data_IF_582294559177
#
_entry.id   IF_582294559177
#
_cell.length_a   1.000
_cell.length_b   1.000
_cell.length_c   1.000
_cell.angle_alpha   90.00
_cell.angle_beta   90.00
_cell.angle_gamma   90.00
#
_symmetry.space_group_name_H-M   'P 1'
#
loop_
_entity.id
_entity.type
_entity.pdbx_description
1 polymer ?
#
# COMPACT_ATOMS: atom_id res chain seq x y z
N UNK A 1 4.26 -8.69 3.86
CA UNK A 1 3.59 -6.93 4.08
C UNK A 1 2.48 -7.11 2.54
N UNK A 2 1.64 -6.34 3.23
CA UNK A 2 0.47 -6.32 2.07
C UNK A 2 0.80 -4.75 1.82
N UNK A 3 1.44 -4.53 0.77
CA UNK A 3 1.61 -3.25 0.03
C UNK A 3 0.65 -2.82 -1.09
N UNK A 4 -0.06 -1.12 -1.01
CA UNK A 4 -0.86 -0.62 -1.54
C UNK A 4 -0.18 0.19 -2.80
N UNK A 5 0.78 0.71 -2.41
CA UNK A 5 1.24 1.36 -3.08
C UNK A 5 2.86 1.71 -3.00
N UNK A 6 3.95 2.01 -4.34
CA UNK A 6 5.01 2.40 -4.12
C UNK A 6 5.38 3.47 -4.94
N UNK A 7 5.73 4.81 -4.12
CA UNK A 7 5.60 5.99 -4.85
C UNK A 7 7.24 6.62 -5.06
N UNK A 8 7.61 6.58 -6.02
CA UNK A 8 8.90 7.50 -5.97
C UNK A 8 9.01 9.08 -6.42
N UNK A 9 9.97 9.10 -6.07
CA UNK A 9 10.25 10.53 -6.64
C UNK A 9 9.63 11.93 -5.53
N UNK A 10 9.15 11.25 -4.18
CA UNK A 10 7.86 11.73 -3.05
C UNK A 10 9.30 13.35 -2.61
N UNK A 11 8.23 14.28 -2.33
CA UNK A 11 9.24 15.32 -1.39
C UNK A 11 8.67 16.23 -0.30
N UNK A 12 7.26 16.08 -0.57
CA UNK A 12 6.49 16.06 0.69
C UNK A 12 6.45 15.15 1.69
N UNK A 13 6.81 13.91 1.86
CA UNK A 13 6.66 12.87 2.84
C UNK A 13 8.10 12.88 4.04
N UNK A 14 8.56 13.52 3.72
CA UNK A 14 10.20 14.08 5.01
C UNK A 14 11.18 14.88 4.01
N UNK A 15 12.36 15.02 4.38
CA UNK A 15 13.36 15.30 4.02
C UNK A 15 14.07 14.79 2.55
N UNK A 16 14.58 15.66 1.84
CA UNK A 16 15.34 15.29 0.50
C UNK A 16 14.07 14.40 -0.04
N UNK A 17 14.64 14.16 -1.45
CA UNK A 17 13.95 12.38 -1.96
C UNK A 17 13.49 11.39 -1.46
N UNK A 18 12.20 10.99 -1.75
CA UNK A 18 11.79 10.18 -0.79
C UNK A 18 11.21 8.88 -1.57
N UNK A 19 11.29 7.77 -1.30
CA UNK A 19 10.16 6.25 -2.03
C UNK A 19 9.79 6.20 -0.83
N UNK A 20 8.03 6.17 -1.10
CA UNK A 20 7.20 6.41 -0.02
C UNK A 20 6.50 5.06 -0.38
N UNK A 21 6.54 3.59 0.99
CA UNK A 21 6.05 2.87 0.51
C UNK A 21 4.29 2.73 1.26
N UNK A 22 3.45 2.73 0.66
CA UNK A 22 2.00 2.91 1.25
C UNK A 22 1.63 1.53 1.82
N UNK A 23 1.07 1.27 3.08
CA UNK A 23 1.25 -0.13 3.62
C UNK A 23 -0.77 -0.02 3.63
N UNK A 24 -1.01 -1.81 3.29
CA UNK A 24 -2.45 -1.32 3.98
C UNK A 24 -3.21 -1.91 4.97
N UNK A 25 -4.18 -1.44 5.68
CA UNK A 25 -4.82 -1.81 6.89
C UNK A 25 -4.64 -0.51 7.34
N UNK A 26 -5.94 -0.20 8.07
CA UNK A 26 -5.99 0.97 9.07
C UNK A 26 -6.96 0.94 9.95
N UNK A 27 -7.15 1.31 11.38
CA UNK A 27 -8.23 1.66 11.81
C UNK A 27 -8.99 2.11 11.96
N UNK A 28 -8.65 3.26 11.46
CA UNK A 28 -9.59 4.77 11.79
C UNK A 28 -10.62 4.43 10.20
N UNK A 29 -11.35 5.68 10.53
CA UNK A 29 -12.42 6.16 8.66
C UNK A 29 -12.57 7.57 9.07
N UNK A 30 -11.04 8.02 8.85
CA UNK A 30 -11.48 9.50 8.80
C UNK A 30 -11.80 9.44 7.38
N UNK A 31 -12.61 11.10 7.58
CA UNK A 31 -13.78 11.69 6.38
C UNK A 31 -12.52 12.29 5.44
N UNK A 32 -11.53 12.81 6.22
CA UNK A 32 -10.82 13.62 5.15
C UNK A 32 -9.36 12.56 4.55
N UNK A 33 -9.51 10.94 4.48
CA UNK A 33 -8.78 10.09 4.04
C UNK A 33 -7.81 10.31 3.01
N UNK A 34 -6.65 10.43 2.56
CA UNK A 34 -6.14 10.62 1.17
C UNK A 34 -5.95 9.55 0.49
N UNK A 35 -6.16 8.15 1.16
CA UNK A 35 -5.96 6.95 1.06
C UNK A 35 -6.97 5.64 1.42
N UNK A 36 -8.33 6.07 1.38
CA UNK A 36 -9.36 5.63 1.41
C UNK A 36 -9.45 3.70 1.25
N UNK A 37 -8.89 3.61 -0.18
CA UNK A 37 -8.19 2.41 -0.32
C UNK A 37 -6.84 1.28 0.29
N UNK A 38 -6.45 2.06 1.20
CA UNK A 38 -5.86 1.64 1.73
C UNK A 38 -6.35 0.89 3.59
N UNK A 39 -7.51 1.25 3.53
CA UNK A 39 -8.00 1.35 4.88
C UNK A 39 -8.46 -0.08 5.36
N UNK A 40 -8.89 -1.06 3.95
CA UNK A 40 -9.10 -2.40 4.69
C UNK A 40 -7.70 -3.29 4.72
N UNK A 41 -7.06 -4.12 5.41
CA UNK A 41 -6.34 -4.84 4.85
C UNK A 41 -6.14 -6.17 4.00
N UNK A 42 -7.08 -6.27 3.52
CA UNK A 42 -6.76 -7.15 2.59
C UNK A 42 -6.80 -6.48 1.14
N UNK A 43 -6.57 -7.32 -0.18
CA UNK A 43 -6.37 -6.92 -1.54
C UNK A 43 -8.20 -6.99 -2.12
N UNK A 44 -8.00 -5.72 -2.05
CA UNK A 44 -9.42 -5.43 -3.12
C UNK A 44 -9.38 -4.76 -4.68
N UNK A 45 -9.98 -5.82 -4.90
CA UNK A 45 -10.54 -5.22 -6.49
C UNK A 45 -11.60 -4.02 -6.39
N UNK A 46 -10.83 -3.32 -7.30
CA UNK A 46 -11.66 -1.97 -7.75
C UNK A 46 -12.10 -2.26 -9.34
N UNK A 47 -13.11 -1.50 -9.49
CA UNK A 47 -13.74 -1.23 -10.74
C UNK A 47 -13.94 -0.06 -10.92
N UNK A 48 -13.41 0.62 -12.04
CA UNK A 48 -13.66 1.82 -12.59
C UNK A 48 -14.59 1.73 -14.00
N UNK A 49 -16.21 2.47 -13.27
CA UNK A 49 -16.96 1.99 -14.33
C UNK A 49 -17.07 2.27 -15.75
N UNK A 50 -16.45 3.85 -15.62
CA UNK A 50 -15.94 4.76 -17.09
C UNK A 50 -15.07 4.05 -18.36
N UNK A 51 -14.56 3.04 -17.29
CA UNK A 51 -13.27 2.26 -18.54
C UNK A 51 -14.18 1.10 -18.95
N UNK A 52 -15.09 0.62 -18.11
CA UNK A 52 -15.74 -0.82 -18.30
C UNK A 52 -16.38 -0.35 -19.91
N UNK A 53 -15.77 -1.42 -20.79
CA UNK A 53 -16.49 -1.94 -21.96
C UNK A 53 -18.34 -2.74 -22.02
N UNK A 54 -18.19 -3.28 -20.77
CA UNK A 54 -19.77 -3.96 -20.63
C UNK A 54 -19.39 -5.87 -21.03
N UNK A 55 -18.42 -5.83 -21.47
CA UNK A 55 -17.92 -7.01 -22.66
C UNK A 55 -18.33 -8.40 -21.58
N UNK A 56 -17.88 -8.44 -20.52
CA UNK A 56 -18.69 -9.90 -19.39
C UNK A 56 -17.18 -10.74 -19.14
N UNK A 57 -16.06 -10.30 -19.50
CA UNK A 57 -15.18 -11.34 -20.22
C UNK A 57 -14.22 -11.85 -18.65
N UNK A 58 -14.52 -10.32 -17.88
CA UNK A 58 -14.23 -10.77 -16.23
C UNK A 58 -14.62 -12.05 -15.46
N UNK A 59 -16.49 -11.83 -15.88
CA UNK A 59 -17.18 -12.87 -15.28
C UNK A 59 -16.89 -14.35 -15.83
N UNK A 60 -16.68 -14.29 -17.33
CA UNK A 60 -16.51 -15.82 -17.63
C UNK A 60 -15.19 -16.32 -17.39
N UNK A 61 -14.23 -15.35 -16.92
CA UNK A 61 -12.81 -16.30 -16.50
C UNK A 61 -12.73 -16.37 -15.16
N UNK A 62 -13.27 -16.20 -13.88
CA UNK A 62 -13.45 -16.11 -12.87
C UNK A 62 -13.76 -17.66 -12.41
N UNK A 63 -12.33 -18.45 -12.12
CA UNK A 63 -12.85 -19.71 -11.53
C UNK A 63 -13.53 -19.85 -10.15
N UNK A 64 -13.74 -19.22 -9.68
CA UNK A 64 -14.36 -18.75 -8.42
C UNK A 64 -15.93 -18.60 -8.45
N UNK A 65 -16.37 -18.01 -9.68
CA UNK A 65 -17.42 -17.18 -9.62
C UNK A 65 -17.56 -16.15 -9.25
N UNK A 66 -16.75 -15.56 -8.24
CA UNK A 66 -16.68 -14.22 -7.17
C UNK A 66 -16.80 -12.87 -7.97
N UNK A 67 -16.67 -12.36 -9.60
CA UNK A 67 -17.06 -11.56 -10.19
C UNK A 67 -17.97 -12.09 -11.68
N UNK A 68 -19.81 -11.00 -11.16
CA UNK A 68 -20.66 -11.16 -11.88
C UNK A 68 -20.72 -9.73 -12.92
N UNK A 69 -20.85 -9.91 -13.97
CA UNK A 69 -21.07 -8.50 -14.66
C UNK A 69 -22.80 -8.68 -15.19
N UNK A 70 -23.73 -7.78 -14.38
CA UNK A 70 -25.03 -6.97 -14.47
C UNK A 70 -25.74 -5.88 -14.31
N UNK A 71 -26.34 -5.40 -15.30
CA UNK A 71 -27.33 -4.37 -15.24
C UNK A 71 -26.24 -3.35 -15.45
N UNK A 72 -24.83 -3.39 -16.26
CA UNK A 72 -24.35 -2.36 -16.60
C UNK A 72 -23.12 -2.29 -15.37
N UNK A 73 -22.68 -3.30 -14.36
CA UNK A 73 -22.11 -2.88 -13.54
C UNK A 73 -21.18 -4.21 -12.94
N UNK A 74 -20.55 -4.33 -12.33
CA UNK A 74 -19.80 -5.24 -12.00
C UNK A 74 -19.70 -5.29 -10.43
N UNK A 75 -20.49 -6.30 -10.00
CA UNK A 75 -20.62 -7.25 -8.54
C UNK A 75 -19.32 -8.33 -8.11
N UNK A 76 -18.95 -8.16 -7.33
CA UNK A 76 -17.77 -8.10 -6.53
C UNK A 76 -18.28 -9.36 -5.31
N UNK A 77 -17.75 -10.14 -4.99
CA UNK A 77 -17.99 -11.43 -3.89
C UNK A 77 -17.01 -11.72 -3.39
N UNK A 78 -16.26 -10.76 -2.02
CA UNK A 78 -15.10 -10.85 -2.02
C UNK A 78 -14.88 -12.26 -1.06
N UNK A 79 -15.72 -12.56 -0.58
CA UNK A 79 -15.91 -13.91 -0.04
C UNK A 79 -15.44 -15.44 -0.49
N UNK A 80 -15.63 -15.41 -1.93
CA UNK A 80 -15.20 -16.42 -2.52
C UNK A 80 -14.17 -16.23 -3.46
N UNK A 81 -13.51 -14.87 -3.64
CA UNK A 81 -12.51 -14.30 -4.52
C UNK A 81 -11.51 -15.21 -4.21
N UNK A 82 -10.42 -15.87 -5.13
CA UNK A 82 -9.18 -16.31 -4.45
C UNK A 82 -7.88 -15.34 -5.03
N UNK A 83 -8.41 -14.15 -5.31
CA UNK A 83 -7.36 -13.05 -5.38
C UNK A 83 -6.47 -13.22 -6.91
N UNK A 84 -6.77 -14.31 -7.96
CA UNK A 84 -5.85 -14.81 -8.82
C UNK A 84 -5.60 -14.03 -9.83
N UNK A 85 -6.26 -12.59 -9.67
CA UNK A 85 -6.18 -11.77 -10.93
C UNK A 85 -6.50 -11.73 -12.04
N UNK A 86 -6.81 -13.29 -12.46
CA UNK A 86 -7.09 -13.20 -13.82
C UNK A 86 -8.40 -12.33 -14.44
N UNK A 87 -9.53 -11.73 -13.23
CA UNK A 87 -10.71 -10.71 -13.89
C UNK A 87 -9.96 -9.54 -14.40
N UNK A 88 -8.85 -8.95 -13.79
CA UNK A 88 -8.06 -7.60 -14.22
C UNK A 88 -7.45 -7.90 -15.73
N UNK A 89 -6.26 -9.21 -15.58
CA UNK A 89 -6.00 -9.50 -16.85
C UNK A 89 -6.56 -9.40 -18.20
N UNK A 90 -7.61 -10.10 -18.13
CA UNK A 90 -8.49 -10.17 -19.01
C UNK A 90 -9.14 -8.99 -19.59
N UNK A 91 -9.31 -8.08 -18.72
CA UNK A 91 -10.21 -6.77 -19.27
C UNK A 91 -9.43 -5.77 -19.99
N UNK A 92 -9.83 -5.99 -21.29
CA UNK A 92 -9.62 -4.90 -22.14
C UNK A 92 -9.49 -3.21 -22.01
N UNK A 93 -10.49 -2.76 -20.97
CA UNK A 93 -10.68 -1.54 -20.52
C UNK A 93 -9.58 -1.21 -19.23
N UNK A 94 -8.91 -2.21 -19.11
CA UNK A 94 -8.12 -2.12 -17.71
C UNK A 94 -9.21 -1.48 -16.71
N UNK A 95 -10.85 -1.71 -16.48
CA UNK A 95 -11.49 -1.25 -15.62
C UNK A 95 -12.04 -2.13 -14.29
N UNK A 96 -10.59 -2.95 -13.86
CA UNK A 96 -10.56 -3.82 -13.09
C UNK A 96 -9.33 -3.62 -12.58
N UNK A 97 -9.09 -3.20 -11.45
CA UNK A 97 -7.39 -3.46 -10.50
C UNK A 97 -7.47 -3.91 -9.25
N UNK A 98 -6.98 -4.52 -9.08
CA UNK A 98 -6.63 -5.23 -7.69
C UNK A 98 -5.55 -4.34 -6.54
N UNK A 99 -6.36 -3.49 -5.69
CA UNK A 99 -5.53 -2.56 -5.00
C UNK A 99 -4.87 -3.56 -3.61
N UNK A 100 -3.59 -3.33 -3.54
CA UNK A 100 -2.68 -4.19 -2.48
C UNK A 100 -2.11 -5.39 -2.66
N UNK A 101 -0.94 -5.52 -2.54
CA UNK A 101 -0.22 -6.83 -3.14
C UNK A 101 0.73 -7.23 -2.07
N UNK A 102 0.78 -8.74 -1.81
CA UNK A 102 1.85 -9.29 -0.88
C UNK A 102 3.06 -9.17 -1.11
N UNK A 103 4.08 -8.98 -0.15
CA UNK A 103 5.07 -8.21 -0.78
C UNK A 103 5.94 -8.72 0.59
N UNK A 104 7.65 -9.34 0.24
CA UNK A 104 8.28 -10.10 1.31
C UNK A 104 9.44 -8.75 1.59
N UNK A 105 9.60 -7.97 2.66
CA UNK A 105 10.57 -7.23 3.46
C UNK A 105 11.50 -6.92 2.12
N UNK A 106 12.57 -7.86 1.92
CA UNK A 106 13.59 -8.11 1.03
C UNK A 106 13.10 -7.45 -0.27
N UNK A 107 11.92 -7.87 -0.81
CA UNK A 107 11.48 -7.17 -2.08
C UNK A 107 11.35 -6.25 -1.96
N UNK A 108 10.90 -5.41 -1.04
CA UNK A 108 10.50 -3.55 -0.43
C UNK A 108 12.29 -3.19 -0.97
N UNK A 109 12.46 -3.85 -0.25
CA UNK A 109 14.04 -3.29 -0.02
C UNK A 109 14.96 -2.86 -1.23
N UNK A 110 14.83 -4.58 -2.23
CA UNK A 110 15.74 -4.26 -3.77
C UNK A 110 14.76 -3.09 -4.02
N UNK A 111 13.32 -3.00 -3.95
CA UNK A 111 12.17 -1.92 -5.38
C UNK A 111 13.26 -0.74 -5.15
N UNK A 112 13.38 -0.37 -3.49
CA UNK A 112 13.76 1.30 -2.98
C UNK A 112 15.10 1.08 -2.85
N UNK A 113 16.06 0.21 -3.00
CA UNK A 113 17.42 0.61 -3.59
C UNK A 113 17.35 1.06 -4.67
N UNK A 114 16.60 1.01 -5.69
CA UNK A 114 16.88 1.64 -6.98
C UNK A 114 16.77 2.80 -7.43
N UNK A 115 16.52 3.63 -5.97
CA UNK A 115 17.02 5.15 -5.81
C UNK A 115 17.58 5.58 -5.00
N UNK A 116 18.73 4.51 -4.51
CA UNK A 116 19.49 5.26 -3.50
C UNK A 116 20.63 5.97 -3.93
N UNK A 117 21.09 6.53 -5.01
CA UNK A 117 21.75 8.04 -5.65
C UNK A 117 20.80 8.88 -5.53
N UNK A 118 19.55 9.21 -5.59
CA UNK A 118 18.91 10.33 -5.38
C UNK A 118 18.28 10.65 -3.63
N UNK A 119 18.33 9.63 -2.79
CA UNK A 119 18.95 9.13 -1.49
C UNK A 119 19.89 10.17 -0.92
N UNK A 120 21.04 9.77 -1.69
CA UNK A 120 22.27 10.45 -0.99
C UNK A 120 22.37 11.24 -1.53
N UNK A 121 22.23 12.40 -2.56
CA UNK A 121 22.52 13.13 -3.26
C UNK A 121 21.49 14.62 -2.73
N UNK A 122 20.03 13.92 -2.13
CA UNK A 122 19.25 14.97 -1.73
C UNK A 122 18.77 14.76 0.12
N UNK A 123 19.54 13.57 0.72
CA UNK A 123 19.43 13.75 2.06
C UNK A 123 18.37 12.68 2.00
N UNK A 124 17.72 12.50 1.20
CA UNK A 124 16.55 11.68 1.18
C UNK A 124 16.39 10.11 1.86
N UNK A 125 15.43 9.43 1.47
CA UNK A 125 15.10 8.14 1.49
C UNK A 125 13.95 7.80 1.65
N UNK A 126 13.77 6.60 2.86
CA UNK A 126 12.15 5.36 2.32
C UNK A 126 11.43 5.89 3.45
N UNK A 127 10.02 6.70 3.30
CA UNK A 127 9.11 6.76 4.30
C UNK A 127 8.01 5.78 4.42
N UNK A 128 7.44 5.20 4.89
CA UNK A 128 6.67 3.97 5.67
C UNK A 128 5.29 4.91 6.23
N UNK A 129 4.33 4.56 5.11
CA UNK A 129 3.04 5.29 4.98
C UNK A 129 1.82 4.36 4.56
N UNK A 130 0.30 5.13 4.07
CA UNK A 130 -0.24 4.11 3.57
C UNK A 130 -1.22 4.50 4.21
N UNK A 131 -1.88 3.23 5.22
CA UNK A 131 -3.34 3.43 5.89
C UNK A 131 -2.47 3.77 7.34
N UNK A 132 -2.39 2.79 8.27
CA UNK A 132 -1.44 2.78 9.62
C UNK A 132 -0.24 1.37 9.37
N UNK A 133 0.94 2.08 9.26
CA UNK A 133 2.33 0.90 9.02
C UNK A 133 1.60 -0.30 10.41
N UNK A 134 1.53 0.66 11.26
CA UNK A 134 1.41 -0.48 12.65
C UNK A 134 0.59 -1.18 13.23
N UNK A 135 -0.13 -1.77 11.77
CA UNK A 135 -1.26 -2.40 11.50
C UNK A 135 -0.61 -3.34 11.13
N UNK A 136 0.69 -3.73 10.32
CA UNK A 136 1.54 -4.68 10.17
C UNK A 136 2.74 -4.83 11.16
N UNK A 137 2.85 -4.65 12.36
CA UNK A 137 4.08 -3.98 13.34
C UNK A 137 5.11 -4.83 13.08
N UNK A 138 5.24 -6.27 13.56
CA UNK A 138 5.95 -6.91 12.93
C UNK A 138 6.81 -6.96 12.36
N UNK A 139 6.56 -7.28 10.91
CA UNK A 139 6.95 -7.20 9.57
C UNK A 139 7.68 -5.47 9.40
N UNK A 140 6.25 -4.36 9.93
CA UNK A 140 7.25 -2.95 9.41
C UNK A 140 8.46 -3.15 10.84
N UNK A 141 8.72 -3.51 11.87
CA UNK A 141 9.98 -3.65 12.38
C UNK A 141 11.14 -4.38 11.94
N UNK A 142 10.88 -5.59 11.18
CA UNK A 142 12.41 -6.00 10.24
C UNK A 142 11.77 -5.21 8.45
N UNK A 143 11.24 -4.71 7.92
CA UNK A 143 11.23 -3.86 7.26
C UNK A 143 12.50 -2.65 7.64
N UNK A 144 12.19 -2.34 8.47
CA UNK A 144 12.60 -0.68 8.94
C UNK A 144 13.97 -1.45 9.57
N UNK A 145 14.38 -2.50 10.25
CA UNK A 145 15.68 -2.93 10.31
C UNK A 145 16.58 -3.62 9.15
N UNK A 146 15.82 -4.44 7.99
CA UNK A 146 16.58 -3.93 6.62
C UNK A 146 17.12 -2.98 6.01
N UNK A 147 15.93 -2.03 5.71
CA UNK A 147 16.55 -0.17 5.15
C UNK A 147 17.67 0.39 6.26
N UNK A 148 17.35 0.15 7.61
CA UNK A 148 18.66 0.78 8.31
C UNK A 148 19.53 -0.20 8.10
N UNK A 149 20.26 -1.34 7.74
CA UNK A 149 21.36 -2.36 7.48
C UNK A 149 21.84 -1.68 5.94
N UNK A 150 20.94 -1.24 5.00
CA UNK A 150 21.33 -0.78 3.62
C UNK A 150 21.71 1.15 4.15
N UNK A 151 21.97 1.30 4.96
CA UNK A 151 22.41 2.66 5.53
C UNK A 151 20.80 3.60 5.02
N UNK A 152 20.09 3.52 4.90
CA UNK A 152 18.55 4.49 4.25
C UNK A 152 18.62 5.19 5.31
N UNK A 153 18.13 6.44 5.12
CA UNK A 153 17.13 7.00 6.15
C UNK A 153 15.65 6.56 6.14
N UNK A 154 15.30 6.66 7.20
CA UNK A 154 13.66 6.06 7.19
C UNK A 154 12.84 6.84 7.86
N UNK A 155 11.58 6.85 7.96
CA UNK A 155 10.50 7.81 8.24
C UNK A 155 9.12 6.66 8.44
N UNK A 156 8.34 7.27 9.47
CA UNK A 156 7.12 6.29 9.69
C UNK A 156 6.11 7.41 9.69
N UNK A 157 4.97 7.18 8.48
CA UNK A 157 4.08 8.05 8.47
C UNK A 157 2.95 7.32 9.64
N UNK A 158 2.68 8.16 10.88
CA UNK A 158 1.18 7.39 12.13
C UNK A 158 0.35 8.08 12.29
N UNK A 159 -0.64 7.58 12.26
CA UNK A 159 -1.88 8.18 13.24
C UNK A 159 -1.57 7.59 14.75
N UNK A 160 -0.66 7.27 15.04
CA UNK A 160 -0.72 6.98 16.57
C UNK A 160 -1.60 6.05 17.37
N UNK A 161 -2.38 5.22 16.84
CA UNK A 161 -3.52 4.67 17.08
C UNK A 161 -3.26 3.10 17.21
N UNK A 162 -2.15 2.78 18.25
CA UNK A 162 -1.43 1.47 18.71
C UNK A 162 -0.92 1.17 19.96
N UNK A 163 -0.66 0.70 20.34
CA UNK A 163 0.05 0.73 21.61
C UNK A 163 1.56 0.65 21.89
N UNK A 164 1.68 1.52 22.92
CA UNK A 164 3.22 2.10 23.03
C UNK A 164 4.24 1.55 22.81
N UNK A 165 4.31 0.31 23.27
CA UNK A 165 4.80 -1.16 23.35
C UNK A 165 5.44 -1.29 21.63
N UNK A 166 4.27 -1.21 20.67
CA UNK A 166 5.13 -1.51 19.34
C UNK A 166 5.37 -0.61 18.79
N UNK A 167 4.99 0.64 19.34
CA UNK A 167 5.68 1.91 18.07
C UNK A 167 7.16 2.03 19.15
N UNK A 168 7.35 1.79 20.15
CA UNK A 168 9.06 1.79 20.43
C UNK A 168 9.68 0.67 20.44
N UNK A 169 9.53 -0.20 19.46
CA UNK A 169 10.04 -1.36 19.12
C UNK A 169 10.54 -0.52 17.46
N UNK A 170 10.08 0.29 16.82
CA UNK A 170 10.34 0.62 15.59
C UNK A 170 11.53 1.42 16.25
N UNK A 171 11.17 2.39 17.15
CA UNK A 171 11.51 4.04 16.99
C UNK A 171 13.63 4.25 17.01
N UNK A 172 14.10 2.97 17.37
CA UNK A 172 15.72 2.67 16.99
C UNK A 172 15.88 2.74 15.43
N UNK A 173 15.23 2.33 14.73
CA UNK A 173 14.94 2.54 13.57
C UNK A 173 14.42 3.10 12.53
N UNK A 174 14.05 4.22 12.95
CA UNK A 174 13.32 5.48 11.88
C UNK A 174 13.68 6.82 12.68
N UNK A 175 14.27 7.58 11.55
CA UNK A 175 14.79 8.70 12.23
C UNK A 175 13.53 9.87 12.38
N UNK A 176 12.52 9.70 11.32
CA UNK A 176 11.31 10.86 11.45
C UNK A 176 9.55 10.02 11.62
N UNK A 177 9.19 10.70 12.19
CA UNK A 177 7.70 10.44 12.47
C UNK A 177 6.95 11.40 12.29
N UNK A 178 6.26 11.58 11.12
CA UNK A 178 4.53 12.31 11.03
C UNK A 178 3.55 11.74 11.25
N UNK A 179 2.45 12.64 12.03
CA UNK A 179 0.89 12.04 12.24
C UNK A 179 0.17 12.57 11.26
N UNK A 180 -0.76 11.79 11.06
CA UNK A 180 -1.78 12.14 10.01
C UNK A 180 -2.73 13.21 10.91
N UNK A 181 -1.90 13.42 12.17
CA UNK A 181 -3.18 14.59 13.21
C UNK A 181 -2.66 15.87 12.97
N UNK A 182 -1.78 16.09 11.88
CA UNK A 182 -1.05 17.48 11.92
C UNK A 182 -0.88 18.19 10.34
N UNK A 183 -1.67 17.04 9.72
CA UNK A 183 -2.73 17.93 8.23
C UNK A 183 -4.02 18.89 8.48
N UNK A 184 -4.13 19.08 9.13
CA UNK A 184 -5.31 19.36 9.85
C UNK A 184 -5.52 20.99 10.43
#
# INVERSE_FOLDING_TARGET
>A
MRVFNIERFATHDGDGIRTVVFLKGCPLRCPWCSNPESREPDRQLFHTAGKCLGCGSCQKVCPAGAVRYEGGRVHFRVEICTECGACADICPGEALEFVGRQMEAEEIVREVLRDRDYYEESGGGVTLSGGEPFAQAGELVRLLLLLKQQGLNTAVETAGQYPTERLEEAFPYEIGRASCRERV
#
